data_IF_642607712911
#
_entry.id   IF_642607712911
#
_cell.length_a   1.000
_cell.length_b   1.000
_cell.length_c   1.000
_cell.angle_alpha   90.00
_cell.angle_beta   90.00
_cell.angle_gamma   90.00
#
_symmetry.space_group_name_H-M   'P 1'
#
loop_
_entity.id
_entity.type
_entity.pdbx_description
1 polymer ?
#
# COMPACT_ATOMS: atom_id res chain seq x y z
N UNK A 1 -16.42 -55.02 32.98
CA UNK A 1 -16.42 -53.32 33.71
C UNK A 1 -16.08 -52.16 32.96
N UNK A 2 -16.59 -51.23 32.32
CA UNK A 2 -16.49 -50.30 31.56
C UNK A 2 -16.44 -49.79 32.17
N UNK A 3 -14.74 -49.02 32.48
CA UNK A 3 -13.84 -47.64 33.23
C UNK A 3 -15.15 -46.26 32.10
N UNK A 4 -15.74 -45.46 32.61
CA UNK A 4 -15.83 -44.36 31.81
C UNK A 4 -15.00 -43.41 32.84
N UNK A 5 -14.34 -42.48 31.64
CA UNK A 5 -13.78 -41.46 32.25
C UNK A 5 -14.79 -40.04 32.50
N UNK A 6 -14.41 -39.53 33.70
CA UNK A 6 -15.27 -38.22 34.03
C UNK A 6 -14.28 -37.53 34.19
N UNK A 7 -14.96 -36.94 33.27
CA UNK A 7 -13.48 -35.15 33.01
C UNK A 7 -13.62 -34.59 34.03
N UNK A 8 -12.64 -34.36 34.88
CA UNK A 8 -12.72 -33.48 36.15
C UNK A 8 -12.01 -31.94 35.02
N UNK A 9 -13.11 -30.96 35.18
CA UNK A 9 -12.46 -29.67 34.99
C UNK A 9 -11.12 -29.19 35.91
N UNK A 10 -9.90 -29.35 35.43
CA UNK A 10 -9.10 -28.77 36.03
C UNK A 10 -9.24 -26.95 36.54
N UNK A 11 -8.83 -26.91 37.55
CA UNK A 11 -9.44 -25.12 38.09
C UNK A 11 -8.08 -24.52 37.46
N UNK A 12 -8.48 -23.98 36.43
CA UNK A 12 -7.76 -22.81 35.02
C UNK A 12 -8.24 -22.11 34.95
N UNK A 13 -8.92 -21.41 36.33
CA UNK A 13 -9.39 -19.80 36.67
C UNK A 13 -8.11 -19.29 36.83
N UNK A 14 -7.59 -19.29 37.47
CA UNK A 14 -6.08 -18.80 37.64
C UNK A 14 -5.42 -18.58 36.71
N UNK A 15 -5.14 -19.73 35.85
CA UNK A 15 -4.46 -19.72 34.52
C UNK A 15 -5.14 -18.76 33.29
N UNK A 16 -6.42 -18.83 33.39
CA UNK A 16 -7.49 -17.84 32.44
C UNK A 16 -7.37 -16.04 32.96
N UNK A 17 -7.04 -16.06 33.88
CA UNK A 17 -7.09 -14.71 34.46
C UNK A 17 -5.61 -13.66 34.57
N UNK A 18 -4.26 -14.86 34.65
CA UNK A 18 -3.20 -14.59 34.56
C UNK A 18 -2.92 -14.01 32.66
N UNK A 19 -3.52 -15.36 31.85
CA UNK A 19 -3.82 -15.20 30.47
C UNK A 19 -4.08 -13.57 30.04
N UNK A 20 -5.40 -13.30 30.95
CA UNK A 20 -6.26 -12.38 30.16
C UNK A 20 -5.27 -10.99 30.29
N UNK A 21 -4.34 -10.96 31.68
CA UNK A 21 -4.14 -9.79 32.14
C UNK A 21 -2.69 -9.20 31.20
N UNK A 22 -1.65 -10.79 30.88
CA UNK A 22 -0.65 -10.57 29.81
C UNK A 22 -0.90 -9.98 28.61
N UNK A 23 -2.32 -10.57 27.85
CA UNK A 23 -3.03 -10.17 26.56
C UNK A 23 -3.82 -8.58 26.77
N UNK A 24 -4.14 -7.95 27.39
CA UNK A 24 -4.49 -6.77 28.08
C UNK A 24 -2.88 -5.87 28.58
N UNK A 25 -1.97 -6.40 28.91
CA UNK A 25 -0.89 -5.49 28.84
C UNK A 25 -0.02 -5.43 27.98
N UNK A 26 0.10 -6.54 26.81
CA UNK A 26 0.50 -6.58 25.82
C UNK A 26 -0.41 -7.22 24.49
N UNK A 27 -1.44 -6.32 24.06
CA UNK A 27 -2.51 -6.15 23.25
C UNK A 27 -2.41 -6.64 21.50
N UNK A 28 -0.91 -6.90 21.51
CA UNK A 28 -0.45 -7.40 19.97
C UNK A 28 0.16 -8.99 20.31
N UNK A 29 0.17 -9.38 21.41
CA UNK A 29 1.17 -11.01 21.27
C UNK A 29 -0.42 -11.66 21.56
N UNK A 30 -0.02 -12.76 20.39
CA UNK A 30 -0.46 -13.96 20.22
C UNK A 30 -0.76 -15.08 20.97
N UNK A 31 -1.32 -16.26 21.63
CA UNK A 31 -1.25 -17.09 22.18
C UNK A 31 0.55 -17.46 22.34
N UNK A 32 1.11 -17.99 21.05
CA UNK A 32 2.23 -18.32 21.48
C UNK A 32 3.50 -17.06 22.00
N UNK A 33 3.57 -16.15 22.02
CA UNK A 33 4.01 -14.76 22.88
C UNK A 33 3.71 -15.04 24.05
N UNK A 34 2.56 -14.66 24.56
CA UNK A 34 1.62 -15.39 26.05
C UNK A 34 2.20 -16.47 26.73
N UNK A 35 2.39 -17.62 26.13
CA UNK A 35 2.62 -19.01 26.35
C UNK A 35 4.29 -18.95 26.91
N UNK A 36 5.35 -18.52 26.35
CA UNK A 36 6.55 -17.77 26.35
C UNK A 36 6.54 -17.32 27.67
N UNK A 37 5.33 -15.82 28.15
CA UNK A 37 5.51 -15.25 29.40
C UNK A 37 5.39 -16.08 30.66
N UNK A 38 3.75 -17.32 30.04
CA UNK A 38 3.57 -17.46 31.36
C UNK A 38 4.62 -18.48 31.64
N UNK A 39 5.15 -19.08 30.70
CA UNK A 39 6.53 -20.18 31.23
C UNK A 39 7.59 -19.92 32.15
N UNK A 40 7.89 -17.99 31.23
CA UNK A 40 8.95 -17.36 32.33
C UNK A 40 8.41 -17.10 34.26
N UNK A 41 6.53 -17.52 33.96
CA UNK A 41 6.36 -16.90 35.68
C UNK A 41 5.90 -18.45 35.90
N UNK A 42 6.96 -19.01 35.38
CA UNK A 42 6.69 -20.87 36.06
C UNK A 42 5.35 -21.46 35.88
N UNK A 43 4.11 -20.58 35.20
CA UNK A 43 3.17 -21.99 34.83
C UNK A 43 3.27 -22.80 33.23
N UNK A 44 3.75 -23.58 33.70
CA UNK A 44 4.35 -25.00 32.86
C UNK A 44 2.38 -25.41 31.94
N UNK A 45 2.22 -25.13 31.26
CA UNK A 45 0.76 -25.50 30.53
C UNK A 45 1.38 -26.27 29.30
N UNK A 46 0.96 -26.92 28.44
CA UNK A 46 0.66 -27.50 27.44
C UNK A 46 -0.06 -26.36 26.04
N UNK A 47 0.72 -26.76 25.09
CA UNK A 47 0.77 -25.64 24.30
C UNK A 47 -0.90 -25.74 24.13
N UNK A 48 -1.32 -26.90 23.29
CA UNK A 48 -2.41 -26.89 23.15
C UNK A 48 -3.70 -26.62 24.05
N UNK A 49 -3.60 -27.00 25.29
CA UNK A 49 -4.42 -26.47 26.63
C UNK A 49 -4.21 -24.95 26.69
N UNK A 50 -3.66 -24.45 26.22
CA UNK A 50 -3.25 -22.77 25.97
C UNK A 50 -3.71 -21.81 24.80
N UNK A 51 -3.91 -22.41 23.61
CA UNK A 51 -4.94 -22.22 22.55
C UNK A 51 -5.86 -22.41 22.91
N UNK A 52 -6.24 -23.58 23.30
CA UNK A 52 -8.03 -23.60 23.33
C UNK A 52 -8.51 -22.42 24.33
N UNK A 53 -7.59 -22.51 25.85
CA UNK A 53 -8.12 -21.23 26.47
C UNK A 53 -8.23 -20.05 26.45
N UNK A 54 -6.94 -19.32 25.94
CA UNK A 54 -7.33 -18.87 24.66
C UNK A 54 -7.99 -18.26 23.69
N UNK A 55 -8.52 -18.97 22.92
CA UNK A 55 -9.82 -19.54 21.76
C UNK A 55 -11.68 -19.07 22.74
N UNK A 56 -11.20 -19.51 23.91
CA UNK A 56 -12.78 -19.69 25.07
C UNK A 56 -12.55 -17.58 25.27
N UNK A 57 -11.24 -17.55 25.86
CA UNK A 57 -11.64 -16.65 26.56
C UNK A 57 -11.82 -15.46 25.32
N UNK A 58 -11.49 -15.63 24.11
CA UNK A 58 -11.97 -14.52 22.70
C UNK A 58 -10.60 -13.27 22.68
N UNK A 59 -9.46 -13.96 22.78
CA UNK A 59 -7.98 -13.34 23.31
C UNK A 59 -7.61 -12.88 22.02
N UNK A 60 -8.17 -13.42 20.58
CA UNK A 60 -7.02 -13.26 19.32
C UNK A 60 -6.87 -12.14 18.73
N UNK A 61 -5.68 -11.92 18.73
CA UNK A 61 -5.21 -10.38 17.90
C UNK A 61 -5.83 -9.88 16.73
N UNK A 62 -6.82 -8.85 16.80
CA UNK A 62 -8.06 -8.59 15.55
C UNK A 62 -6.24 -8.00 14.78
N UNK A 63 -6.31 -8.38 13.50
CA UNK A 63 -6.04 -8.28 12.30
C UNK A 63 -6.58 -7.22 11.90
N UNK A 64 -5.29 -5.93 11.80
CA UNK A 64 -5.56 -4.53 11.09
C UNK A 64 -6.30 -4.38 10.01
N UNK A 65 -7.57 -3.53 10.48
CA UNK A 65 -8.24 -3.09 9.20
C UNK A 65 -7.27 -2.61 8.02
N UNK A 66 -7.56 -2.79 6.81
CA UNK A 66 -6.94 -2.29 5.96
C UNK A 66 -6.96 -0.91 5.93
N UNK A 67 -5.71 -0.49 5.52
CA UNK A 67 -5.78 1.21 5.62
C UNK A 67 -7.21 2.21 5.01
N UNK A 68 -8.17 2.61 5.55
CA UNK A 68 -9.37 3.80 5.36
C UNK A 68 -8.31 4.19 4.28
N UNK A 69 -8.87 4.88 3.16
CA UNK A 69 -8.81 5.71 1.82
C UNK A 69 -8.97 6.54 2.39
N UNK A 70 -8.71 8.16 2.33
CA UNK A 70 -9.27 9.22 3.06
C UNK A 70 -10.22 9.35 2.08
N UNK A 71 -11.51 9.36 2.36
CA UNK A 71 -13.02 10.19 1.64
C UNK A 71 -12.91 11.80 1.95
N UNK A 72 -11.82 12.19 1.77
CA UNK A 72 -11.85 13.54 1.02
C UNK A 72 -12.84 13.77 0.24
N UNK A 73 -13.53 15.18 -0.10
CA UNK A 73 -13.96 15.80 -1.25
C UNK A 73 -12.85 16.31 -2.08
N UNK A 74 -13.03 15.56 -3.11
CA UNK A 74 -12.33 15.48 -4.42
C UNK A 74 -12.91 16.74 -4.63
N UNK A 75 -12.32 17.76 -5.02
CA UNK A 75 -12.93 18.94 -5.82
C UNK A 75 -13.04 18.47 -6.86
N UNK A 76 -14.55 18.77 -7.61
CA UNK A 76 -15.21 18.26 -9.04
C UNK A 76 -13.58 18.56 -9.82
N UNK A 77 -12.60 17.75 -10.57
CA UNK A 77 -11.65 17.99 -11.76
C UNK A 77 -12.28 18.23 -12.39
N UNK A 78 -11.76 19.44 -13.21
CA UNK A 78 -11.82 20.27 -13.82
C UNK A 78 -12.02 19.55 -15.31
N UNK A 79 -12.86 19.55 -16.14
CA UNK A 79 -13.01 18.69 -17.19
C UNK A 79 -12.52 19.45 -18.01
N UNK A 80 -11.47 18.51 -18.79
CA UNK A 80 -11.05 19.39 -20.09
C UNK A 80 -11.74 19.68 -21.06
N UNK A 81 -12.25 20.79 -21.84
CA UNK A 81 -13.26 20.84 -22.82
C UNK A 81 -12.26 20.91 -24.47
N UNK A 82 -11.10 21.33 -24.61
CA UNK A 82 -10.34 21.27 -25.89
C UNK A 82 -9.08 20.50 -25.85
N UNK A 83 -8.72 20.21 -27.17
CA UNK A 83 -7.50 19.56 -27.19
C UNK A 83 -6.01 20.46 -26.51
N UNK A 84 -5.48 19.73 -25.80
CA UNK A 84 -4.05 20.39 -24.81
C UNK A 84 -5.03 21.07 -23.41
N UNK A 85 -5.81 20.84 -23.25
CA UNK A 85 -6.52 21.69 -22.15
C UNK A 85 -5.32 20.95 -21.00
N UNK A 86 -5.71 19.75 -21.06
CA UNK A 86 -5.21 18.74 -20.00
C UNK A 86 -4.29 17.99 -20.33
N UNK A 87 -2.76 17.26 -20.29
CA UNK A 87 -2.56 15.87 -20.02
C UNK A 87 -2.34 15.03 -18.98
N UNK A 88 -2.62 13.74 -19.00
CA UNK A 88 -2.45 13.12 -18.08
C UNK A 88 -0.99 12.47 -18.25
N UNK A 89 -0.16 12.08 -17.53
CA UNK A 89 1.34 11.65 -17.45
C UNK A 89 0.90 10.36 -16.37
N UNK A 90 1.88 9.22 -17.30
CA UNK A 90 2.07 8.09 -16.21
C UNK A 90 2.84 7.29 -16.70
N UNK A 91 3.66 6.01 -15.33
CA UNK A 91 4.15 5.27 -15.57
C UNK A 91 3.44 3.49 -15.98
N UNK A 92 3.76 3.27 -16.89
CA UNK A 92 3.24 1.70 -16.92
C UNK A 92 4.79 0.65 -16.99
N UNK A 93 4.76 0.11 -15.98
CA UNK A 93 5.99 -1.18 -15.80
C UNK A 93 6.04 -2.14 -16.11
N UNK A 94 6.78 -2.70 -16.53
CA UNK A 94 6.87 -4.00 -16.83
C UNK A 94 8.32 -4.84 -16.78
N UNK A 95 8.75 -6.31 -17.14
CA UNK A 95 9.65 -7.05 -17.11
C UNK A 95 9.79 -8.05 -18.57
N UNK A 96 11.15 -7.82 -18.83
CA UNK A 96 11.65 -8.29 -20.13
C UNK A 96 11.42 -9.79 -19.23
N UNK A 97 11.72 -11.22 -20.54
CA UNK A 97 11.87 -12.97 -19.85
C UNK A 97 12.87 -13.01 -19.28
N UNK A 98 14.06 -12.15 -19.09
CA UNK A 98 15.69 -12.14 -18.54
C UNK A 98 15.42 -11.55 -17.24
N UNK A 99 14.37 -11.15 -16.92
CA UNK A 99 14.26 -10.30 -15.17
C UNK A 99 14.53 -8.71 -15.63
N UNK A 100 15.01 -8.08 -16.47
CA UNK A 100 15.17 -6.68 -16.66
C UNK A 100 14.13 -5.84 -16.37
N UNK A 101 13.86 -4.87 -15.85
CA UNK A 101 12.55 -3.86 -15.50
C UNK A 101 12.76 -2.80 -16.53
N UNK A 102 11.50 -2.83 -17.26
CA UNK A 102 11.55 -1.46 -18.17
C UNK A 102 10.08 -0.74 -17.69
N UNK A 103 9.97 0.66 -17.86
CA UNK A 103 8.93 1.40 -18.06
C UNK A 103 8.82 2.20 -18.92
N UNK A 104 7.35 2.51 -19.33
CA UNK A 104 7.13 3.27 -20.36
C UNK A 104 6.72 4.46 -19.90
N UNK A 105 6.84 5.71 -20.45
CA UNK A 105 6.08 6.95 -20.18
C UNK A 105 5.22 7.16 -21.19
N UNK A 106 3.52 7.10 -20.52
CA UNK A 106 2.83 7.25 -21.09
C UNK A 106 1.59 8.91 -21.31
N UNK A 107 1.47 9.25 -22.23
CA UNK A 107 1.08 10.67 -22.23
C UNK A 107 -0.28 10.59 -22.97
N UNK A 108 -1.50 11.14 -22.24
CA UNK A 108 -2.59 11.33 -23.30
C UNK A 108 -2.86 12.51 -22.95
N UNK A 109 -4.02 12.82 -24.31
CA UNK A 109 -4.85 14.11 -23.78
C UNK A 109 -6.12 13.61 -23.05
N UNK A 110 -6.35 14.38 -22.05
CA UNK A 110 -7.42 14.24 -21.48
C UNK A 110 -9.09 14.63 -22.19
N UNK A 111 -8.90 15.47 -23.14
CA UNK A 111 -9.82 15.63 -23.46
C UNK A 111 -10.10 14.61 -24.88
N UNK A 112 -9.57 14.37 -25.83
CA UNK A 112 -9.25 13.67 -27.22
C UNK A 112 -9.61 12.37 -26.88
N UNK A 113 -8.80 11.92 -25.75
CA UNK A 113 -8.16 10.80 -25.69
C UNK A 113 -6.95 10.04 -26.01
N UNK A 114 -6.59 11.02 -26.64
CA UNK A 114 -5.46 10.31 -28.04
C UNK A 114 -4.40 9.68 -27.14
N UNK A 115 -3.52 9.13 -27.44
CA UNK A 115 -2.41 9.19 -26.68
C UNK A 115 -1.39 9.75 -27.90
N UNK A 116 -0.63 11.13 -27.02
CA UNK A 116 0.45 11.63 -27.43
C UNK A 116 1.59 10.88 -27.74
N UNK A 117 2.56 10.59 -26.81
CA UNK A 117 3.63 9.59 -26.64
C UNK A 117 3.34 8.56 -25.62
N UNK A 118 4.62 7.18 -26.20
CA UNK A 118 4.57 6.52 -25.65
C UNK A 118 6.20 5.72 -25.68
N UNK A 119 6.82 6.02 -24.59
CA UNK A 119 8.14 6.23 -24.32
C UNK A 119 8.72 5.27 -23.30
N UNK A 120 9.22 4.04 -24.22
CA UNK A 120 9.70 2.57 -23.48
C UNK A 120 11.23 2.42 -23.15
N UNK A 121 11.67 2.66 -22.34
CA UNK A 121 12.92 2.48 -21.24
C UNK A 121 13.11 1.69 -20.18
N UNK A 122 14.47 1.28 -20.21
CA UNK A 122 15.17 0.85 -18.91
C UNK A 122 15.45 1.78 -17.50
N UNK A 123 15.72 3.27 -17.95
CA UNK A 123 15.71 4.19 -17.14
C UNK A 123 15.01 5.10 -17.78
N UNK A 124 13.82 5.84 -17.07
CA UNK A 124 13.36 7.25 -17.29
C UNK A 124 13.73 8.16 -16.18
N UNK A 125 14.48 8.98 -16.45
CA UNK A 125 15.03 10.24 -15.70
C UNK A 125 14.25 11.51 -15.58
N UNK A 126 14.26 11.88 -15.11
CA UNK A 126 13.16 13.58 -15.44
C UNK A 126 13.91 14.32 -16.76
N UNK A 127 14.74 14.16 -16.70
CA UNK A 127 15.51 14.96 -18.19
C UNK A 127 15.14 14.35 -19.47
N UNK A 128 15.24 13.21 -19.20
CA UNK A 128 14.89 12.26 -20.38
C UNK A 128 13.00 12.86 -20.62
N UNK A 129 12.50 12.55 -19.55
CA UNK A 129 10.79 13.00 -19.66
C UNK A 129 10.42 14.52 -19.81
N UNK A 130 11.73 15.19 -19.56
CA UNK A 130 11.12 16.56 -20.05
C UNK A 130 11.72 17.06 -21.52
N UNK A 131 12.67 16.04 -22.18
CA UNK A 131 12.97 16.28 -23.64
C UNK A 131 11.74 15.41 -24.56
N UNK A 132 10.88 14.74 -23.72
CA UNK A 132 10.07 13.80 -24.61
C UNK A 132 8.66 14.94 -24.68
N UNK A 133 8.67 15.54 -23.43
CA UNK A 133 7.28 16.63 -23.37
C UNK A 133 8.18 17.77 -24.25
N UNK A 134 9.12 18.40 -24.43
CA UNK A 134 9.74 19.29 -25.42
C UNK A 134 9.44 18.38 -26.94
N UNK A 135 9.57 17.46 -27.12
CA UNK A 135 9.48 17.17 -28.61
C UNK A 135 7.59 17.10 -29.40
N UNK A 136 6.89 16.31 -28.33
CA UNK A 136 5.66 16.77 -28.27
C UNK A 136 4.94 17.97 -28.82
N UNK A 137 5.89 18.93 -27.42
CA UNK A 137 4.87 20.13 -27.23
C UNK A 137 5.44 20.87 -28.80
N UNK A 138 6.46 20.71 -29.25
CA UNK A 138 7.06 21.22 -30.80
C UNK A 138 6.05 21.17 -31.65
N UNK A 139 5.58 19.22 -31.59
CA UNK A 139 4.63 18.86 -32.74
C UNK A 139 3.46 19.47 -32.68
N UNK A 140 2.41 19.46 -31.52
CA UNK A 140 1.15 19.68 -31.04
C UNK A 140 0.72 20.79 -30.65
N UNK A 141 1.73 21.67 -29.90
CA UNK A 141 1.57 22.81 -29.34
C UNK A 141 1.60 22.29 -27.46
N UNK A 142 1.61 23.31 -26.67
CA UNK A 142 1.49 22.55 -25.35
C UNK A 142 0.25 22.80 -24.49
N UNK A 143 0.44 21.91 -23.82
CA UNK A 143 -0.52 21.75 -22.41
C UNK A 143 -1.09 22.88 -21.93
N UNK A 144 -1.69 23.44 -21.12
CA UNK A 144 -2.26 24.30 -20.20
C UNK A 144 -2.27 23.47 -18.91
N UNK A 145 -1.86 22.59 -18.58
CA UNK A 145 -1.87 21.61 -17.74
C UNK A 145 -1.62 20.08 -17.99
N UNK A 146 -0.79 19.88 -16.67
CA UNK A 146 -0.04 18.64 -16.38
C UNK A 146 -0.29 17.82 -15.49
N UNK A 147 -1.47 16.99 -15.62
CA UNK A 147 -1.38 15.96 -14.60
C UNK A 147 -0.70 14.66 -14.43
N UNK A 148 0.16 14.36 -13.16
CA UNK A 148 1.22 13.05 -13.00
C UNK A 148 0.65 12.65 -11.59
N UNK A 149 0.89 11.77 -11.63
CA UNK A 149 1.60 10.97 -9.74
C UNK A 149 2.54 11.53 -9.25
N UNK A 150 2.76 11.52 -7.91
CA UNK A 150 4.02 12.06 -7.14
C UNK A 150 5.15 11.07 -7.41
N UNK A 151 4.96 10.40 -8.42
CA UNK A 151 6.37 9.56 -8.64
C UNK A 151 8.00 10.53 -8.53
N UNK A 152 8.61 9.82 -8.17
CA UNK A 152 10.18 10.32 -8.12
C UNK A 152 10.85 11.05 -9.56
N UNK A 153 10.11 10.82 -10.53
CA UNK A 153 10.46 10.98 -12.01
C UNK A 153 10.05 12.33 -12.04
N UNK A 154 8.61 12.36 -11.60
CA UNK A 154 7.51 13.98 -12.44
C UNK A 154 8.12 14.76 -11.02
N UNK A 155 8.20 14.75 -9.27
CA UNK A 155 8.34 15.62 -8.49
C UNK A 155 10.07 15.68 -8.39
N UNK A 156 11.17 15.35 -9.91
CA UNK A 156 12.29 15.95 -9.99
C UNK A 156 12.26 17.20 -10.13
N UNK A 157 13.56 17.97 -9.78
CA UNK A 157 13.97 19.40 -10.20
C UNK A 157 14.06 19.57 -11.51
N UNK A 158 14.36 18.31 -12.72
CA UNK A 158 14.30 18.63 -13.83
C UNK A 158 13.05 19.05 -14.21
N UNK A 159 12.40 18.49 -14.20
CA UNK A 159 10.45 18.23 -14.04
C UNK A 159 9.57 20.04 -13.80
N UNK A 160 10.39 19.94 -12.71
CA UNK A 160 9.77 21.67 -11.50
C UNK A 160 10.65 22.63 -12.82
N UNK A 161 11.62 22.26 -13.06
CA UNK A 161 11.87 23.51 -13.78
C UNK A 161 11.52 23.60 -14.91
N UNK A 162 11.46 22.27 -15.87
CA UNK A 162 10.57 22.17 -17.30
C UNK A 162 9.15 22.81 -17.02
N UNK A 163 8.21 22.84 -15.82
CA UNK A 163 6.82 23.36 -15.88
C UNK A 163 7.10 24.59 -15.57
N UNK A 164 7.96 25.34 -15.04
CA UNK A 164 8.02 26.52 -15.22
C UNK A 164 8.11 27.08 -15.87
N UNK A 165 9.26 26.87 -16.77
CA UNK A 165 10.24 27.21 -18.10
C UNK A 165 8.67 27.16 -19.44
N UNK A 166 7.91 26.31 -19.40
CA UNK A 166 7.19 25.94 -19.89
C UNK A 166 5.89 27.04 -19.88
N UNK A 167 5.43 27.21 -18.78
CA UNK A 167 4.74 27.92 -18.27
C UNK A 167 3.16 26.97 -18.31
N UNK A 168 3.78 25.86 -18.09
CA UNK A 168 2.21 24.96 -17.49
C UNK A 168 2.28 24.41 -16.10
N UNK A 169 0.57 24.39 -15.65
CA UNK A 169 0.23 24.56 -14.34
C UNK A 169 0.16 22.48 -14.18
#
# INVERSE_FOLDING_TARGET
MTIRYETRRSDDDRLRERMKALAHERRRFGYRRIHVLLKREGHHVNHKKLFRLYREEKLTVRKRGGRKRAIGTRAPMLVPMTANDRWSLDFVSDQLTDGRRFRVLTIVDDCTRECLGLVADTSLSGLRVARELDRITEERGKPKMIVSDNGSEFTSNAILQWTDRAKVE
#
